data_IF_094442219072
#
_entry.id   IF_094442219072
#
_cell.length_a   1.000
_cell.length_b   1.000
_cell.length_c   1.000
_cell.angle_alpha   90.00
_cell.angle_beta   90.00
_cell.angle_gamma   90.00
#
_symmetry.space_group_name_H-M   'P 1'
#
loop_
_entity.id
_entity.type
_entity.pdbx_description
1 polymer ?
#
# COMPACT_ATOMS: atom_id res chain seq x y z
N UNK A 1 -23.27 -34.10 -12.59
CA UNK A 1 -22.84 -32.96 -12.91
C UNK A 1 -22.87 -32.24 -11.66
N UNK A 2 -22.39 -32.06 -10.86
CA UNK A 2 -22.32 -31.22 -9.90
C UNK A 2 -21.79 -29.97 -9.69
N UNK A 3 -23.04 -29.18 -9.96
CA UNK A 3 -22.57 -27.61 -9.55
C UNK A 3 -22.19 -27.25 -8.43
N UNK A 4 -20.80 -26.92 -9.07
CA UNK A 4 -20.06 -26.03 -8.00
C UNK A 4 -20.89 -24.21 -7.69
N UNK A 5 -21.56 -24.14 -6.77
CA UNK A 5 -21.96 -22.76 -6.71
C UNK A 5 -20.77 -22.37 -5.99
N UNK A 6 -20.17 -21.25 -7.64
CA UNK A 6 -19.15 -19.57 -6.88
C UNK A 6 -19.80 -19.12 -6.08
N UNK A 7 -19.74 -18.98 -4.66
CA UNK A 7 -19.23 -18.15 -3.47
C UNK A 7 -18.78 -16.67 -4.19
N UNK A 8 -19.67 -15.94 -3.87
CA UNK A 8 -19.54 -14.64 -4.56
C UNK A 8 -18.25 -14.22 -3.43
N UNK A 9 -17.34 -13.32 -3.99
CA UNK A 9 -16.00 -13.07 -3.03
C UNK A 9 -17.04 -12.01 -1.96
N UNK A 10 -18.23 -11.22 -2.00
CA UNK A 10 -18.69 -10.54 -1.44
C UNK A 10 -19.55 -11.25 -0.43
N UNK A 11 -20.09 -12.13 -0.46
CA UNK A 11 -20.33 -13.59 0.48
C UNK A 11 -19.25 -13.54 2.36
N UNK A 12 -18.17 -13.45 1.56
CA UNK A 12 -17.71 -13.88 2.64
C UNK A 12 -17.33 -12.56 3.50
N UNK A 13 -17.24 -11.30 3.36
CA UNK A 13 -17.51 -10.20 4.07
C UNK A 13 -18.47 -9.50 5.03
N UNK A 14 -19.70 -10.39 4.90
CA UNK A 14 -20.90 -10.60 5.51
C UNK A 14 -20.58 -11.36 7.27
N UNK A 15 -19.76 -11.99 6.99
CA UNK A 15 -19.91 -13.23 8.25
C UNK A 15 -18.48 -12.63 9.17
N UNK A 16 -18.20 -10.80 9.53
CA UNK A 16 -17.63 -10.57 10.43
C UNK A 16 -15.83 -11.11 10.02
N UNK A 17 -15.35 -11.87 9.27
CA UNK A 17 -14.39 -12.36 8.90
C UNK A 17 -13.57 -10.93 8.12
N UNK A 18 -12.61 -10.28 8.83
CA UNK A 18 -11.70 -9.75 8.46
C UNK A 18 -10.69 -9.79 7.08
N UNK A 19 -11.10 -11.08 6.79
CA UNK A 19 -9.98 -11.47 6.10
C UNK A 19 -10.43 -12.33 4.70
N UNK A 20 -10.13 -12.48 3.55
CA UNK A 20 -10.36 -13.51 2.94
C UNK A 20 -9.07 -14.17 1.84
N UNK A 21 -9.34 -15.44 0.91
CA UNK A 21 -8.43 -15.65 0.28
C UNK A 21 -8.46 -15.37 -1.05
N UNK A 22 -6.91 -15.22 -1.73
CA UNK A 22 -7.29 -15.34 -3.52
C UNK A 22 -6.46 -15.93 -3.70
N UNK A 23 -6.65 -17.13 -4.51
CA UNK A 23 -5.51 -18.58 -4.72
C UNK A 23 -5.75 -18.71 -6.60
N UNK A 24 -4.22 -18.43 -6.50
CA UNK A 24 -4.21 -18.51 -7.75
C UNK A 24 -3.16 -20.46 -8.50
N UNK A 25 -3.01 -20.44 -9.72
CA UNK A 25 -2.38 -21.52 -9.72
C UNK A 25 -0.92 -22.49 -8.44
N UNK A 26 -0.22 -21.37 -8.30
CA UNK A 26 0.64 -22.04 -7.48
C UNK A 26 0.62 -21.48 -5.96
N UNK A 27 -0.01 -20.65 -5.33
CA UNK A 27 0.21 -19.95 -4.61
C UNK A 27 -1.29 -19.75 -4.27
N UNK A 28 -1.21 -19.21 -2.56
CA UNK A 28 -2.66 -18.62 -2.46
C UNK A 28 -2.05 -17.45 -1.23
N UNK A 29 -2.94 -16.13 -1.47
CA UNK A 29 -2.67 -14.46 -0.81
C UNK A 29 -4.13 -14.72 -0.16
N UNK A 30 -3.53 -14.62 1.46
CA UNK A 30 -4.05 -13.82 2.54
C UNK A 30 -4.43 -12.19 2.25
N UNK A 31 -5.93 -12.20 2.35
CA UNK A 31 -6.09 -10.27 1.91
C UNK A 31 -6.74 -10.07 3.71
N UNK A 32 -6.08 -9.11 3.84
CA UNK A 32 -6.30 -8.32 5.15
C UNK A 32 -7.42 -7.24 4.98
N UNK A 33 -7.56 -6.38 3.61
CA UNK A 33 -8.37 -5.24 3.19
C UNK A 33 -10.30 -5.79 3.33
N UNK A 34 -10.74 -4.98 3.74
CA UNK A 34 -12.69 -5.05 3.93
C UNK A 34 -12.45 -4.95 2.52
N UNK A 35 -11.68 -3.81 1.97
CA UNK A 35 -12.55 -3.21 0.03
C UNK A 35 -11.36 -3.42 -0.81
N UNK A 36 -11.07 -3.97 -1.40
CA UNK A 36 -10.04 -4.43 -2.75
C UNK A 36 -10.44 -4.05 -4.03
N UNK A 37 -10.13 -3.69 -5.05
CA UNK A 37 -10.27 -2.59 -6.37
C UNK A 37 -9.88 -3.87 -6.98
N UNK A 38 -10.74 -4.08 -8.21
CA UNK A 38 -10.72 -5.08 -9.22
C UNK A 38 -9.59 -5.58 -10.14
N UNK A 39 -9.03 -4.09 -10.59
CA UNK A 39 -7.39 -3.87 -10.38
C UNK A 39 -6.27 -4.94 -9.80
N UNK A 40 -6.88 -4.51 -8.09
CA UNK A 40 -5.92 -4.67 -7.03
C UNK A 40 -6.29 -6.67 -7.15
N UNK A 41 -7.39 -7.21 -7.24
CA UNK A 41 -7.69 -8.47 -6.98
C UNK A 41 -6.88 -8.87 -8.26
N UNK A 42 -6.79 -8.82 -9.33
CA UNK A 42 -6.19 -9.12 -10.66
C UNK A 42 -4.72 -9.05 -10.82
N UNK A 43 -3.89 -8.43 -10.01
CA UNK A 43 -2.41 -8.57 -9.56
C UNK A 43 -2.42 -8.72 -8.63
N UNK A 44 -2.98 -9.40 -7.39
CA UNK A 44 -2.83 -10.31 -6.52
C UNK A 44 -3.21 -11.91 -6.84
N UNK A 45 -4.26 -12.14 -8.14
CA UNK A 45 -3.93 -13.21 -8.85
C UNK A 45 -2.76 -14.07 -9.45
N UNK A 46 -2.29 -12.63 -10.48
CA UNK A 46 -0.72 -12.83 -11.26
C UNK A 46 -0.01 -12.95 -9.96
N UNK A 47 0.21 -12.32 -9.62
CA UNK A 47 1.31 -12.52 -8.08
C UNK A 47 0.97 -14.24 -7.88
N UNK A 48 -0.31 -14.61 -7.18
CA UNK A 48 -0.32 -16.32 -6.53
C UNK A 48 -0.09 -17.33 -8.34
N UNK A 49 -0.09 -16.61 -9.24
CA UNK A 49 -0.10 -18.01 -10.75
C UNK A 49 1.93 -18.10 -10.84
N UNK A 50 2.93 -16.92 -9.90
CA UNK A 50 4.01 -17.37 -10.16
C UNK A 50 4.94 -18.41 -9.62
N UNK A 51 5.42 -19.52 -10.59
CA UNK A 51 5.65 -20.26 -10.17
C UNK A 51 6.76 -20.05 -8.77
N UNK A 52 7.50 -18.96 -9.02
CA UNK A 52 8.80 -19.18 -7.96
C UNK A 52 8.04 -18.69 -6.29
N UNK A 53 6.98 -18.30 -6.52
CA UNK A 53 6.48 -18.15 -5.41
C UNK A 53 5.96 -19.27 -4.79
N UNK A 54 6.19 -20.20 -5.39
CA UNK A 54 5.30 -22.11 -4.99
C UNK A 54 5.89 -21.68 -3.59
N UNK A 55 5.57 -22.46 -2.52
CA UNK A 55 5.63 -22.15 -1.12
C UNK A 55 5.64 -21.30 0.05
N UNK A 56 6.05 -19.97 -0.68
CA UNK A 56 5.82 -18.76 0.37
C UNK A 56 4.44 -18.20 0.53
N UNK A 57 4.79 -17.71 2.00
CA UNK A 57 3.58 -16.82 2.55
C UNK A 57 3.10 -15.32 1.85
N UNK A 58 2.13 -15.25 1.13
CA UNK A 58 1.72 -14.36 0.78
C UNK A 58 0.77 -13.29 1.77
N UNK A 59 0.95 -12.33 2.39
CA UNK A 59 -0.43 -11.06 2.99
C UNK A 59 -0.49 -9.93 2.29
N UNK A 60 -1.46 -9.73 2.12
CA UNK A 60 -2.54 -8.43 1.90
C UNK A 60 -2.30 -7.63 2.70
N UNK A 61 -2.14 -6.44 2.98
CA UNK A 61 -2.34 -5.24 3.87
C UNK A 61 -3.68 -5.05 3.64
N UNK A 62 -4.15 -4.28 4.93
CA UNK A 62 -5.69 -3.15 4.46
C UNK A 62 -5.66 -2.12 3.53
N UNK A 63 -4.30 -1.75 3.82
CA UNK A 63 -4.07 -0.56 2.42
C UNK A 63 -3.86 -0.38 1.19
N UNK A 64 -4.36 -2.14 0.45
CA UNK A 64 -3.86 -2.42 -1.01
C UNK A 64 -4.45 -1.63 -1.33
N UNK A 65 -3.67 -1.48 -3.07
CA UNK A 65 -4.38 -1.02 -4.50
C UNK A 65 -3.45 -1.19 -5.39
N UNK A 66 -4.09 -1.03 -6.82
CA UNK A 66 -2.97 -1.32 -7.84
C UNK A 66 -1.70 -0.42 -7.59
N UNK A 67 -0.83 -1.13 -7.72
CA UNK A 67 0.66 -0.72 -8.01
C UNK A 67 1.10 -0.59 -9.14
N UNK A 68 2.94 -0.63 -9.59
CA UNK A 68 3.51 -0.15 -10.31
C UNK A 68 4.16 -1.92 -10.76
N UNK A 69 3.56 -2.65 -11.38
CA UNK A 69 3.80 -4.41 -10.93
C UNK A 69 3.41 -4.99 -9.86
N UNK A 70 3.19 -4.72 -9.22
CA UNK A 70 2.46 -5.81 -7.84
C UNK A 70 1.75 -4.62 -7.13
N UNK A 71 0.77 -5.37 -6.20
CA UNK A 71 -0.06 -4.61 -5.86
C UNK A 71 0.48 -4.18 -4.07
N UNK A 72 0.23 -2.73 -4.04
CA UNK A 72 1.18 -2.07 -2.83
C UNK A 72 0.17 -3.02 -1.70
N UNK A 73 0.82 -2.76 -0.60
CA UNK A 73 0.59 -3.47 0.99
C UNK A 73 0.44 -5.00 0.57
N UNK A 74 1.74 -5.61 -0.42
CA UNK A 74 1.94 -6.87 -0.37
C UNK A 74 3.07 -7.19 0.03
N UNK A 75 3.07 -8.22 1.35
CA UNK A 75 4.12 -9.24 2.14
C UNK A 75 4.55 -10.28 2.06
N UNK A 76 5.63 -10.48 1.71
CA UNK A 76 5.69 -12.31 1.01
C UNK A 76 7.17 -12.47 1.71
N UNK A 77 6.80 -13.58 2.67
CA UNK A 77 7.79 -14.25 2.78
C UNK A 77 8.62 -15.25 1.93
N UNK A 78 10.10 -14.86 1.59
CA UNK A 78 10.56 -15.43 0.70
C UNK A 78 11.15 -16.65 1.61
N UNK A 79 11.65 -17.83 0.93
CA UNK A 79 12.92 -19.08 1.36
C UNK A 79 13.30 -18.65 0.05
N UNK A 80 14.76 -18.47 0.48
CA UNK A 80 15.93 -19.18 -0.23
C UNK A 80 16.17 -18.07 -1.98
N UNK A 81 15.61 -17.44 -1.50
CA UNK A 81 15.78 -16.01 -2.98
C UNK A 81 14.81 -14.83 -2.84
N UNK A 82 15.46 -13.80 -3.63
CA UNK A 82 15.04 -12.52 -3.31
C UNK A 82 14.19 -12.22 -4.47
N UNK A 83 13.67 -10.63 -4.83
CA UNK A 83 12.74 -10.35 -5.75
C UNK A 83 12.54 -8.70 -5.88
N UNK A 84 14.06 -8.67 -6.16
CA UNK A 84 14.61 -7.09 -6.18
C UNK A 84 13.28 -6.44 -7.36
N UNK A 85 12.40 -6.68 -8.16
CA UNK A 85 11.12 -6.05 -8.77
C UNK A 85 10.18 -5.70 -8.42
N UNK A 86 9.68 -6.30 -6.82
CA UNK A 86 8.58 -6.29 -6.04
C UNK A 86 9.19 -4.96 -5.27
N UNK A 87 10.29 -4.80 -4.92
CA UNK A 87 10.77 -3.96 -4.11
C UNK A 87 10.65 -2.47 -4.61
N UNK A 88 9.08 -2.19 -3.54
CA UNK A 88 8.81 -0.36 -3.70
C UNK A 88 9.71 0.51 -4.28
N UNK A 89 8.91 1.55 -4.99
CA UNK A 89 10.04 2.34 -5.54
C UNK A 89 10.40 3.81 -4.20
N UNK A 90 9.47 3.99 -3.56
CA UNK A 90 9.58 4.77 -2.57
C UNK A 90 10.28 4.14 -1.22
N UNK A 91 11.55 3.58 -0.61
CA UNK A 91 12.27 2.68 0.02
C UNK A 91 12.24 3.81 0.86
N UNK A 92 11.95 3.87 2.22
CA UNK A 92 11.72 4.67 3.19
C UNK A 92 11.38 5.60 3.01
N UNK A 93 10.25 5.85 2.68
CA UNK A 93 8.50 6.55 2.77
C UNK A 93 8.51 6.67 3.99
N UNK A 94 8.24 7.88 4.62
CA UNK A 94 8.07 8.44 5.59
C UNK A 94 6.94 9.62 6.05
N UNK A 95 6.32 9.80 6.94
CA UNK A 95 5.55 10.14 7.33
C UNK A 95 5.62 11.31 8.92
N UNK A 96 5.67 12.48 8.58
CA UNK A 96 6.01 13.91 9.53
C UNK A 96 4.77 14.33 9.75
N UNK A 97 4.28 14.02 11.00
CA UNK A 97 2.56 14.25 11.63
C UNK A 97 2.97 15.57 12.42
N UNK A 98 2.70 16.65 12.42
CA UNK A 98 2.28 17.72 13.59
C UNK A 98 0.72 18.34 13.64
N UNK A 99 0.96 18.24 14.73
CA UNK A 99 -0.35 18.19 15.95
C UNK A 99 -0.80 20.11 15.74
N UNK A 100 -1.42 20.66 15.07
CA UNK A 100 -2.06 22.11 15.09
C UNK A 100 -2.82 22.01 15.77
N UNK A 101 -2.82 23.73 16.84
CA UNK A 101 -4.04 24.00 17.79
C UNK A 101 -5.26 23.85 17.58
N UNK A 102 -6.35 23.49 17.82
CA UNK A 102 -7.63 23.72 17.68
C UNK A 102 -8.24 25.03 17.24
N UNK A 103 -7.77 26.02 17.52
CA UNK A 103 -8.21 27.18 17.79
C UNK A 103 -7.60 27.83 15.68
N UNK A 104 -6.72 27.25 15.28
CA UNK A 104 -5.94 27.70 14.73
C UNK A 104 -7.37 27.78 13.36
N UNK A 105 -7.49 29.04 12.53
CA UNK A 105 -8.52 29.39 11.77
C UNK A 105 -7.41 29.37 10.09
N UNK A 106 -7.63 28.15 9.60
CA UNK A 106 -6.89 28.29 8.43
C UNK A 106 -7.55 28.78 7.07
N UNK A 107 -7.13 29.87 6.57
CA UNK A 107 -7.86 30.19 5.13
C UNK A 107 -6.78 29.02 3.83
N UNK A 108 -7.96 28.04 3.29
CA UNK A 108 -7.95 27.03 2.72
C UNK A 108 -7.48 27.37 1.17
N UNK A 109 -7.97 28.52 1.14
CA UNK A 109 -7.88 29.14 -0.32
C UNK A 109 -6.18 29.99 -0.94
N UNK A 110 -5.94 30.59 0.59
CA UNK A 110 -4.21 30.86 0.53
C UNK A 110 -3.13 29.43 1.09
N UNK A 111 -4.15 28.02 1.61
CA UNK A 111 -3.29 27.27 1.96
C UNK A 111 -3.15 26.27 0.52
N UNK A 112 -4.16 26.21 -0.02
CA UNK A 112 -3.99 25.05 -1.37
C UNK A 112 -3.08 25.97 -2.27
N UNK A 113 -3.52 27.66 -2.68
CA UNK A 113 -2.41 27.95 -3.69
C UNK A 113 -0.62 27.81 -3.05
N UNK A 114 -0.45 27.92 -1.49
CA UNK A 114 0.94 27.84 -0.96
C UNK A 114 0.88 26.49 -1.35
N UNK A 115 0.36 25.43 -1.05
CA UNK A 115 0.89 23.89 -1.61
C UNK A 115 1.17 23.81 -2.90
N UNK A 116 0.35 24.18 -3.77
CA UNK A 116 0.79 23.72 -5.10
C UNK A 116 1.91 24.86 -5.37
N UNK A 117 2.28 26.07 -5.54
CA UNK A 117 3.44 26.83 -5.13
C UNK A 117 4.84 26.12 -4.34
N UNK A 118 4.80 25.65 -3.71
CA UNK A 118 5.70 25.64 -3.19
C UNK A 118 6.11 24.09 -2.69
N UNK A 119 5.21 23.24 -2.29
CA UNK A 119 5.23 21.54 -2.40
C UNK A 119 5.61 20.66 -3.58
N UNK A 120 6.42 19.87 -3.68
CA UNK A 120 6.72 19.55 -5.09
C UNK A 120 6.16 18.08 -5.30
N UNK A 121 4.90 17.57 -6.10
CA UNK A 121 5.07 16.56 -6.59
C UNK A 121 5.24 15.21 -7.50
N UNK A 122 5.29 14.27 -7.19
CA UNK A 122 5.54 13.20 -7.87
C UNK A 122 7.22 12.98 -8.22
N UNK A 123 7.68 13.62 -9.44
CA UNK A 123 9.10 13.60 -9.67
C UNK A 123 9.72 14.74 -9.15
N UNK A 124 9.02 15.44 -9.00
CA UNK A 124 9.51 17.22 -8.88
C UNK A 124 10.10 17.52 -7.35
N UNK A 125 10.88 17.96 -7.34
CA UNK A 125 12.20 18.37 -6.19
C UNK A 125 12.33 19.58 -5.98
N UNK A 126 12.26 20.22 -4.76
CA UNK A 126 12.74 21.99 -4.76
C UNK A 126 14.36 21.36 -4.57
N UNK A 127 15.07 22.68 -5.41
CA UNK A 127 16.24 22.73 -5.55
C UNK A 127 16.92 23.10 -3.96
N UNK A 128 16.66 23.61 -3.22
CA UNK A 128 16.41 24.48 -1.94
C UNK A 128 15.25 24.36 -0.82
N UNK A 129 15.90 23.69 -0.01
CA UNK A 129 14.25 23.64 1.40
C UNK A 129 13.57 24.66 1.08
N UNK A 130 12.41 25.06 0.77
CA UNK A 130 11.34 25.88 1.70
C UNK A 130 11.47 26.43 3.06
N UNK A 131 11.66 25.08 3.79
CA UNK A 131 11.87 25.37 5.13
C UNK A 131 12.45 24.98 6.04
N UNK A 132 13.75 25.33 6.70
CA UNK A 132 14.69 24.41 7.85
C UNK A 132 14.14 24.25 9.08
N UNK A 133 14.36 23.23 9.39
CA UNK A 133 13.89 23.04 10.86
C UNK A 133 15.35 22.93 11.27
N UNK A 134 15.26 24.19 12.17
CA UNK A 134 16.50 23.66 13.07
C UNK A 134 17.00 23.45 14.04
N UNK A 135 15.27 23.15 14.77
CA UNK A 135 15.34 22.48 16.21
C UNK A 135 15.20 20.51 15.98
N UNK A 136 15.26 20.19 14.84
CA UNK A 136 15.37 18.81 14.45
C UNK A 136 16.25 18.26 14.56
N UNK A 137 16.51 17.80 15.63
CA UNK A 137 17.69 16.79 16.06
C UNK A 137 17.36 15.15 15.62
N UNK A 138 17.56 14.62 14.44
CA UNK A 138 18.05 13.23 13.61
C UNK A 138 18.48 12.06 14.71
N UNK A 139 19.23 12.72 15.96
CA UNK A 139 19.97 11.85 16.48
C UNK A 139 19.39 11.10 17.32
N UNK A 140 18.09 11.81 17.76
CA UNK A 140 17.04 11.36 18.83
C UNK A 140 16.11 10.32 17.78
N UNK A 141 16.34 9.98 16.80
CA UNK A 141 15.02 8.97 15.56
C UNK A 141 16.17 7.41 15.69
N UNK A 142 17.04 8.05 15.81
CA UNK A 142 17.57 6.42 16.05
C UNK A 142 18.07 5.63 17.24
#
# INVERSE_FOLDING_TARGET
MSSIKKRNQIDCLKEGNTMFEIKGKYNTAKVYATTVENECIAQIMDLCNQKWLEGCNIAIMPDCHAGKGCTIGTTIKLKDKVAPSLVGVDIACGMLTIKLPKQLIVDIEKLDKYINENIPAGFNVNDEPVYRFHEFNIEKLL
#
